data_IF_021572348800
#
_entry.id   IF_021572348800
#
_cell.length_a   1.000
_cell.length_b   1.000
_cell.length_c   1.000
_cell.angle_alpha   90.00
_cell.angle_beta   90.00
_cell.angle_gamma   90.00
#
_symmetry.space_group_name_H-M   'P 1'
#
loop_
_entity.id
_entity.type
_entity.pdbx_description
1 polymer ?
#
# COMPACT_ATOMS: atom_id res chain seq x y z
N UNK A 1 -12.23 -46.13 -19.26
CA UNK A 1 -11.83 -44.88 -19.24
C UNK A 1 -11.46 -44.68 -17.77
N UNK A 2 -10.13 -44.72 -17.45
CA UNK A 2 -9.52 -44.24 -16.15
C UNK A 2 -9.67 -42.48 -15.72
N UNK A 3 -10.58 -42.19 -14.85
CA UNK A 3 -10.46 -40.90 -14.63
C UNK A 3 -8.98 -40.74 -13.53
N UNK A 4 -8.12 -40.41 -13.65
CA UNK A 4 -6.90 -40.79 -12.80
C UNK A 4 -7.70 -39.11 -11.99
N UNK A 5 -7.70 -39.56 -10.78
CA UNK A 5 -8.14 -38.45 -9.67
C UNK A 5 -6.55 -37.67 -9.59
N UNK A 6 -6.83 -36.39 -10.44
CA UNK A 6 -5.24 -35.46 -10.46
C UNK A 6 -5.84 -35.31 -8.77
N UNK A 7 -4.46 -35.85 -8.07
CA UNK A 7 -4.33 -35.26 -6.78
C UNK A 7 -4.54 -33.86 -6.53
N UNK A 8 -4.89 -32.97 -5.59
CA UNK A 8 -4.53 -31.88 -5.56
C UNK A 8 -3.27 -31.26 -5.00
N UNK A 9 -2.74 -30.47 -5.86
CA UNK A 9 -1.41 -29.98 -5.55
C UNK A 9 -2.05 -29.04 -4.54
N UNK A 10 -0.92 -29.34 -3.86
CA UNK A 10 -1.01 -28.70 -2.26
C UNK A 10 -0.18 -27.65 -2.39
N UNK A 11 -0.47 -26.20 -2.51
CA UNK A 11 -0.32 -24.70 -2.97
C UNK A 11 0.65 -24.47 -1.53
N UNK A 12 1.69 -24.45 -1.90
CA UNK A 12 2.67 -23.81 0.03
C UNK A 12 2.29 -22.29 0.49
N UNK A 13 1.65 -22.69 1.52
CA UNK A 13 1.51 -21.18 2.26
C UNK A 13 2.67 -20.32 2.86
N UNK A 14 3.68 -21.22 3.02
CA UNK A 14 5.04 -20.50 4.24
C UNK A 14 5.68 -20.54 3.10
N UNK A 15 5.87 -20.28 1.62
CA UNK A 15 6.91 -19.75 0.79
C UNK A 15 6.46 -18.42 0.59
N UNK A 16 5.35 -17.84 0.22
CA UNK A 16 4.73 -16.61 -0.08
C UNK A 16 4.80 -15.56 1.11
N UNK A 17 4.23 -16.28 2.22
CA UNK A 17 4.10 -16.31 3.57
C UNK A 17 5.57 -15.30 4.05
N UNK A 18 6.34 -16.13 4.02
CA UNK A 18 7.51 -16.26 4.47
C UNK A 18 8.81 -14.65 3.73
N UNK A 19 8.36 -15.05 2.36
CA UNK A 19 9.13 -14.45 1.64
C UNK A 19 8.46 -12.51 1.98
N UNK A 20 7.00 -12.84 1.76
CA UNK A 20 6.49 -11.40 2.10
C UNK A 20 7.00 -10.66 3.22
N UNK A 21 7.17 -11.63 4.76
CA UNK A 21 7.26 -11.12 6.05
C UNK A 21 8.59 -10.53 5.74
N UNK A 22 9.55 -10.94 5.23
CA UNK A 22 11.53 -10.54 5.48
C UNK A 22 11.24 -9.53 4.50
N UNK A 23 10.65 -9.29 3.36
CA UNK A 23 10.20 -8.11 2.13
C UNK A 23 9.23 -7.06 3.07
N UNK A 24 8.53 -7.40 4.10
CA UNK A 24 7.56 -6.31 4.79
C UNK A 24 8.94 -5.75 5.58
N UNK A 25 9.34 -6.06 6.45
CA UNK A 25 10.05 -5.66 7.07
C UNK A 25 11.41 -4.76 6.06
N UNK A 26 11.49 -5.12 5.70
CA UNK A 26 12.74 -4.69 4.45
C UNK A 26 11.97 -2.99 4.27
N UNK A 27 10.30 -3.41 3.06
CA UNK A 27 9.87 -2.23 2.69
C UNK A 27 9.33 -1.35 4.00
N UNK A 28 9.18 -1.36 5.07
CA UNK A 28 8.91 -0.98 6.28
C UNK A 28 10.56 0.03 6.66
N UNK A 29 11.22 -0.53 6.41
CA UNK A 29 12.22 0.51 6.99
C UNK A 29 12.57 1.23 5.91
N UNK A 30 12.61 0.54 4.33
CA UNK A 30 12.79 1.75 3.55
C UNK A 30 12.20 2.91 3.28
N UNK A 31 11.14 2.34 3.74
CA UNK A 31 9.80 3.43 3.96
C UNK A 31 10.24 5.23 4.50
N UNK A 32 11.08 4.80 5.80
CA UNK A 32 11.47 5.81 6.88
C UNK A 32 12.56 6.21 6.38
N UNK A 33 13.72 5.30 5.81
CA UNK A 33 15.11 5.24 5.62
C UNK A 33 15.59 6.19 4.83
N UNK A 34 14.83 6.18 3.24
CA UNK A 34 15.09 6.80 2.05
C UNK A 34 14.92 8.36 2.41
N UNK A 35 13.72 9.20 2.82
CA UNK A 35 13.44 10.56 3.14
C UNK A 35 14.60 10.98 4.25
N UNK A 36 14.85 9.93 4.88
CA UNK A 36 15.43 10.75 6.62
C UNK A 36 17.17 10.63 5.68
N UNK A 37 17.59 9.44 5.52
CA UNK A 37 18.57 9.07 4.87
C UNK A 37 19.64 10.62 3.47
N UNK A 38 18.41 11.26 3.29
CA UNK A 38 19.31 11.61 1.68
C UNK A 38 20.20 12.62 1.84
N UNK A 39 20.05 13.65 3.47
CA UNK A 39 21.42 14.90 3.80
C UNK A 39 22.47 14.01 4.21
N UNK A 40 22.52 12.35 4.36
CA UNK A 40 23.83 11.74 4.89
C UNK A 40 24.68 11.70 3.20
N UNK A 41 23.84 11.83 2.04
CA UNK A 41 24.43 11.11 0.91
C UNK A 41 24.67 12.90 -0.14
N UNK A 42 24.37 14.00 0.67
CA UNK A 42 24.68 15.15 0.34
C UNK A 42 23.16 15.84 -0.77
N UNK A 43 22.46 14.87 -1.23
CA UNK A 43 21.44 15.42 -1.61
C UNK A 43 20.15 15.97 -1.15
N UNK A 44 19.37 17.15 -1.89
CA UNK A 44 18.88 17.87 -1.36
C UNK A 44 17.33 17.35 -0.89
N UNK A 45 16.55 17.66 -0.32
CA UNK A 45 15.50 17.19 1.15
C UNK A 45 13.88 17.99 -0.61
N UNK A 46 14.19 18.66 -1.56
CA UNK A 46 13.29 18.37 -2.37
C UNK A 46 13.24 17.19 -3.22
N UNK A 47 14.00 16.73 -3.07
CA UNK A 47 13.84 15.11 -4.04
C UNK A 47 12.82 13.84 -3.54
N UNK A 48 12.68 14.29 -2.26
CA UNK A 48 11.95 13.88 -1.58
C UNK A 48 10.79 12.75 -1.92
N UNK A 49 9.72 14.09 -2.57
CA UNK A 49 8.35 14.01 -3.09
C UNK A 49 8.63 12.83 -4.62
N UNK A 50 9.78 13.38 -5.29
CA UNK A 50 10.08 13.17 -6.39
C UNK A 50 10.02 11.57 -6.29
N UNK A 51 11.43 10.81 -5.79
CA UNK A 51 11.66 9.91 -5.11
C UNK A 51 10.09 9.14 -4.55
N UNK A 52 9.32 9.26 -3.96
CA UNK A 52 7.99 9.02 -3.89
C UNK A 52 7.48 8.72 -4.84
N UNK A 53 6.90 9.45 -5.45
CA UNK A 53 6.34 9.72 -6.79
C UNK A 53 6.47 8.79 -8.00
N UNK A 54 7.66 8.89 -8.53
CA UNK A 54 8.38 7.88 -9.25
C UNK A 54 8.25 5.96 -8.69
N UNK A 55 8.56 6.06 -7.64
CA UNK A 55 8.54 4.85 -7.53
C UNK A 55 6.81 3.99 -7.25
N UNK A 56 5.99 5.25 -6.83
CA UNK A 56 4.66 4.55 -7.67
C UNK A 56 4.02 4.63 -8.97
N UNK A 57 4.98 5.08 -9.50
CA UNK A 57 5.10 5.40 -11.35
C UNK A 57 5.53 4.18 -11.78
N UNK A 58 6.34 3.49 -11.49
CA UNK A 58 7.00 1.79 -10.68
C UNK A 58 5.85 0.82 -10.80
N UNK A 59 5.47 1.28 -9.37
CA UNK A 59 3.97 0.29 -8.84
C UNK A 59 2.76 0.02 -10.30
N UNK A 60 2.83 1.31 -10.63
CA UNK A 60 1.83 1.29 -11.87
C UNK A 60 1.92 0.95 -13.17
N UNK A 61 3.40 1.61 -13.57
CA UNK A 61 3.46 0.41 -14.99
C UNK A 61 3.65 -0.85 -14.52
N UNK A 62 4.11 -1.26 -13.31
CA UNK A 62 4.55 -2.28 -12.94
C UNK A 62 3.09 -3.39 -13.08
N UNK A 63 1.74 -2.56 -12.76
CA UNK A 63 0.91 -3.70 -12.65
C UNK A 63 0.27 -4.37 -13.84
N UNK A 64 0.64 -3.61 -14.70
CA UNK A 64 -0.03 -3.67 -16.66
C UNK A 64 0.85 -4.97 -17.18
N UNK A 65 2.24 -4.97 -16.28
CA UNK A 65 2.81 -6.05 -17.42
C UNK A 65 3.42 -7.08 -16.47
N UNK A 66 3.25 -7.05 -14.95
CA UNK A 66 3.61 -8.36 -14.32
C UNK A 66 2.95 -9.31 -14.62
N UNK A 67 2.00 -9.47 -14.66
CA UNK A 67 1.02 -10.44 -14.69
C UNK A 67 1.61 -11.60 -16.08
N UNK A 68 2.13 -11.05 -17.09
CA UNK A 68 2.73 -11.70 -18.67
C UNK A 68 3.91 -11.56 -18.41
N UNK A 69 4.43 -11.93 -17.27
CA UNK A 69 5.49 -12.32 -16.78
C UNK A 69 5.63 -13.46 -15.86
N UNK A 70 4.88 -13.03 -15.00
CA UNK A 70 4.31 -14.30 -14.12
C UNK A 70 3.53 -15.72 -14.90
N UNK A 71 3.07 -15.69 -15.68
CA UNK A 71 2.39 -16.25 -16.72
C UNK A 71 3.55 -16.93 -17.29
N UNK A 72 4.36 -16.26 -17.75
CA UNK A 72 5.73 -17.17 -18.65
C UNK A 72 6.57 -17.51 -17.95
N UNK A 73 6.95 -17.54 -16.34
CA UNK A 73 8.26 -17.86 -15.81
C UNK A 73 8.06 -18.74 -14.88
N UNK A 74 6.55 -18.51 -14.20
CA UNK A 74 5.65 -19.27 -13.08
C UNK A 74 6.09 -17.94 -11.66
N UNK A 75 5.24 -18.79 -10.72
CA UNK A 75 5.16 -17.85 -9.37
C UNK A 75 6.52 -17.33 -8.90
N UNK A 76 7.12 -18.75 -8.54
CA UNK A 76 8.66 -18.45 -7.52
C UNK A 76 9.95 -18.04 -8.45
N UNK A 77 10.14 -18.28 -9.15
CA UNK A 77 10.91 -17.71 -10.63
C UNK A 77 10.99 -16.07 -10.56
N UNK A 78 9.64 -15.52 -10.60
CA UNK A 78 9.11 -14.40 -10.61
C UNK A 78 9.44 -13.68 -9.32
N UNK A 79 8.83 -14.23 -8.05
CA UNK A 79 9.15 -14.13 -6.59
C UNK A 79 10.50 -13.35 -6.33
N UNK A 80 11.26 -14.56 -6.90
CA UNK A 80 12.80 -14.01 -6.55
C UNK A 80 13.50 -13.01 -7.44
N UNK A 81 12.98 -13.37 -8.74
CA UNK A 81 13.26 -11.74 -9.74
C UNK A 81 13.15 -10.47 -9.43
N UNK A 82 12.37 -10.33 -8.80
CA UNK A 82 11.19 -9.26 -8.27
C UNK A 82 12.17 -8.64 -7.13
N UNK A 83 12.45 -9.60 -6.22
CA UNK A 83 12.98 -9.57 -4.86
C UNK A 83 14.68 -9.15 -4.95
N UNK A 84 15.64 -9.85 -5.83
CA UNK A 84 16.51 -9.70 -6.55
C UNK A 84 16.93 -8.58 -7.20
N UNK A 85 15.88 -8.02 -8.05
CA UNK A 85 15.93 -6.21 -8.72
C UNK A 85 15.73 -5.44 -7.74
N UNK A 86 14.72 -5.99 -6.29
CA UNK A 86 15.12 -4.77 -5.16
C UNK A 86 15.87 -4.71 -4.90
N UNK A 87 16.70 -5.85 -4.29
CA UNK A 87 17.70 -6.08 -3.64
C UNK A 87 19.42 -4.88 -4.31
N UNK A 88 19.28 -5.36 -6.07
CA UNK A 88 20.12 -4.40 -6.83
C UNK A 88 19.54 -3.50 -6.81
N UNK A 89 18.61 -2.69 -7.03
CA UNK A 89 18.00 -1.25 -6.92
C UNK A 89 19.05 -0.13 -5.40
N UNK A 90 18.86 -1.11 -4.44
CA UNK A 90 19.68 -0.83 -3.16
C UNK A 90 20.84 -0.36 -3.46
N UNK A 91 21.50 -1.56 -3.93
CA UNK A 91 23.01 -1.58 -4.06
C UNK A 91 23.67 -0.61 -5.49
N UNK A 92 22.21 -0.29 -6.16
CA UNK A 92 23.01 1.07 -6.94
C UNK A 92 22.96 2.02 -6.62
N UNK A 93 22.01 2.72 -5.37
CA UNK A 93 21.91 3.69 -4.51
C UNK A 93 22.82 3.48 -3.59
N UNK A 94 23.79 3.19 -3.08
CA UNK A 94 24.97 3.11 -2.37
C UNK A 94 25.62 3.46 -3.22
N UNK A 95 26.21 2.57 -4.43
CA UNK A 95 27.31 2.51 -5.37
C UNK A 95 27.09 3.80 -6.06
N UNK A 96 26.43 4.57 -6.38
CA UNK A 96 26.14 6.08 -6.92
C UNK A 96 25.47 6.66 -6.28
N UNK A 97 25.20 7.57 -5.03
CA UNK A 97 24.72 8.34 -4.68
C UNK A 97 24.29 9.86 -5.22
N UNK A 98 23.90 9.54 -6.68
CA UNK A 98 23.12 10.68 -7.48
C UNK A 98 21.84 10.69 -7.51
N UNK A 99 21.15 12.05 -7.58
CA UNK A 99 19.93 11.92 -8.24
C UNK A 99 19.18 11.22 -9.12
N UNK A 100 19.86 11.58 -9.98
CA UNK A 100 19.41 10.15 -11.54
C UNK A 100 19.56 8.75 -10.72
N UNK A 101 20.55 8.46 -10.24
CA UNK A 101 20.44 6.96 -10.05
C UNK A 101 19.61 6.84 -8.66
N UNK A 102 19.16 7.61 -7.84
CA UNK A 102 17.86 7.09 -6.94
C UNK A 102 17.01 7.13 -7.39
N UNK A 103 16.13 8.14 -8.71
CA UNK A 103 14.85 8.37 -8.86
C UNK A 103 14.73 6.79 -9.83
N UNK A 104 15.74 6.60 -10.99
CA UNK A 104 15.51 5.47 -11.77
C UNK A 104 15.73 3.78 -10.82
N UNK A 105 16.46 3.92 -9.58
CA UNK A 105 16.59 2.58 -8.77
C UNK A 105 15.35 2.84 -7.75
N UNK A 106 14.35 4.29 -7.83
CA UNK A 106 13.11 4.43 -7.23
C UNK A 106 12.19 3.69 -8.02
N UNK A 107 12.14 4.15 -9.45
CA UNK A 107 11.19 3.45 -10.41
C UNK A 107 11.28 1.78 -10.47
N UNK A 108 12.69 1.59 -10.63
CA UNK A 108 12.68 -0.07 -10.91
C UNK A 108 12.28 -0.67 -9.60
N UNK A 109 12.28 -0.07 -8.43
CA UNK A 109 12.04 -0.55 -6.64
C UNK A 109 10.83 -0.42 -7.05
N UNK A 110 10.01 0.36 -7.57
CA UNK A 110 8.06 0.52 -7.59
C UNK A 110 7.51 -0.54 -8.54
N UNK A 111 8.18 -1.13 -9.55
CA UNK A 111 8.17 -1.94 -10.50
C UNK A 111 8.30 -3.44 -9.28
N UNK A 112 9.09 -3.51 -9.19
CA UNK A 112 9.20 -4.90 -8.26
C UNK A 112 8.65 -4.88 -7.07
N UNK A 113 8.25 -3.99 -6.29
CA UNK A 113 7.39 -4.45 -5.32
C UNK A 113 6.23 -4.68 -5.69
N UNK A 114 5.42 -3.90 -6.79
CA UNK A 114 4.64 -4.28 -7.91
C UNK A 114 4.47 -6.28 -7.96
N UNK A 115 5.28 -5.98 -8.53
CA UNK A 115 5.47 -7.32 -8.91
C UNK A 115 5.60 -8.75 -7.32
N UNK A 116 6.26 -8.30 -6.48
CA UNK A 116 6.18 -8.70 -4.83
C UNK A 116 4.52 -9.14 -4.84
N UNK A 117 3.92 -8.21 -4.78
CA UNK A 117 2.41 -8.28 -4.51
C UNK A 117 1.64 -8.50 -5.30
N UNK A 118 2.20 -8.62 -6.92
CA UNK A 118 0.73 -9.47 -7.73
C UNK A 118 1.39 -11.20 -7.54
N UNK A 119 2.47 -11.60 -6.97
CA UNK A 119 2.74 -12.68 -7.14
C UNK A 119 2.75 -13.42 -6.07
N UNK A 120 2.55 -13.09 -4.94
CA UNK A 120 2.36 -13.27 -3.51
C UNK A 120 0.97 -13.09 -3.24
N UNK A 121 0.09 -12.35 -3.90
CA UNK A 121 -1.39 -12.39 -3.77
C UNK A 121 -2.04 -13.12 -4.27
N UNK A 122 -1.81 -13.63 -5.72
CA UNK A 122 -2.17 -14.55 -6.62
C UNK A 122 -1.69 -15.85 -5.81
N UNK A 123 -0.68 -16.00 -5.33
CA UNK A 123 -0.16 -17.44 -4.72
C UNK A 123 -0.84 -17.71 -3.58
N UNK A 124 -1.16 -16.76 -2.57
CA UNK A 124 -2.40 -17.29 -2.05
C UNK A 124 -3.72 -17.32 -1.74
N UNK A 125 -4.28 -16.53 -3.42
CA UNK A 125 -5.35 -16.50 -3.54
C UNK A 125 -6.14 -18.43 -3.97
N UNK A 126 -5.13 -18.60 -4.56
CA UNK A 126 -5.01 -19.87 -5.36
C UNK A 126 -5.13 -20.87 -4.15
N UNK A 127 -6.17 -20.96 -3.23
CA UNK A 127 -6.74 -21.81 -2.79
C UNK A 127 -8.38 -23.08 -2.79
N UNK A 128 -8.48 -24.09 -2.13
CA UNK A 128 -9.06 -25.82 -2.71
C UNK A 128 -10.62 -24.81 -1.74
N UNK A 129 -10.55 -23.98 -1.53
CA UNK A 129 -12.04 -23.89 -0.37
C UNK A 129 -11.82 -22.02 0.16
N UNK A 130 -12.83 -21.51 0.27
CA UNK A 130 -13.02 -20.32 0.46
C UNK A 130 -12.46 -20.09 1.98
N UNK A 131 -12.73 -20.71 2.64
CA UNK A 131 -12.19 -20.72 3.82
C UNK A 131 -10.82 -20.67 4.13
N UNK A 132 -10.15 -21.48 3.57
CA UNK A 132 -8.88 -21.20 3.29
C UNK A 132 -8.29 -20.19 2.61
N UNK A 133 -9.22 -19.76 1.63
CA UNK A 133 -8.86 -18.50 1.18
C UNK A 133 -8.37 -17.13 1.91
N UNK A 134 -9.43 -17.33 2.92
CA UNK A 134 -9.61 -16.27 3.83
C UNK A 134 -8.72 -16.03 4.85
N UNK A 135 -8.05 -17.12 5.72
CA UNK A 135 -7.43 -17.47 6.44
C UNK A 135 -6.22 -17.19 5.57
N UNK A 136 -5.58 -17.44 4.25
CA UNK A 136 -4.54 -17.37 3.56
C UNK A 136 -4.33 -15.55 3.46
N UNK A 137 -5.64 -14.60 3.19
CA UNK A 137 -5.71 -13.20 3.05
C UNK A 137 -5.58 -12.94 4.38
N UNK A 138 -5.63 -13.34 5.03
CA UNK A 138 -5.88 -12.89 7.02
C UNK A 138 -4.29 -12.68 7.36
N UNK A 139 -3.34 -13.92 7.01
CA UNK A 139 -1.58 -13.80 7.02
C UNK A 139 -0.95 -13.23 5.68
N UNK A 140 -1.31 -12.89 4.94
CA UNK A 140 -1.17 -11.91 4.09
C UNK A 140 -1.13 -11.01 4.60
N UNK A 141 -2.15 -10.23 5.08
CA UNK A 141 -2.46 -8.81 5.92
C UNK A 141 -1.57 -8.08 7.11
N UNK A 142 -1.65 -9.31 7.91
CA UNK A 142 -0.30 -9.75 9.41
C UNK A 142 0.65 -9.83 8.76
N UNK A 143 1.41 -10.32 7.82
CA UNK A 143 2.57 -10.63 7.46
C UNK A 143 3.08 -9.32 6.83
N UNK A 144 2.48 -8.39 5.86
CA UNK A 144 2.33 -7.43 5.12
C UNK A 144 2.63 -6.12 6.07
N UNK A 145 1.41 -5.87 7.03
CA UNK A 145 1.09 -4.46 7.86
C UNK A 145 2.05 -4.62 8.89
N UNK A 146 2.05 -5.75 9.90
CA UNK A 146 2.76 -6.29 10.94
C UNK A 146 4.39 -6.36 10.47
N UNK A 147 4.68 -6.99 9.52
CA UNK A 147 6.22 -6.61 8.71
C UNK A 147 6.48 -5.70 8.78
N UNK A 148 5.60 -4.37 8.23
CA UNK A 148 6.14 -2.88 7.62
C UNK A 148 6.24 -2.19 8.67
N UNK A 149 5.26 -2.75 9.82
CA UNK A 149 5.40 -1.94 11.50
C UNK A 149 6.39 -2.09 12.03
N UNK A 150 6.89 -3.04 12.36
CA UNK A 150 8.35 -3.66 12.63
C UNK A 150 9.28 -3.06 11.37
N UNK A 151 9.38 -3.04 10.63
CA UNK A 151 10.38 -2.99 9.72
C UNK A 151 10.62 -1.28 10.32
N UNK A 152 9.46 -0.59 10.26
CA UNK A 152 9.59 0.88 11.05
C UNK A 152 10.15 1.35 12.00
N UNK A 153 9.96 0.65 13.23
CA UNK A 153 10.21 0.91 14.56
C UNK A 153 11.96 0.05 14.52
N UNK A 154 12.80 -0.95 13.24
CA UNK A 154 13.96 -1.28 13.70
C UNK A 154 14.65 0.36 13.25
N UNK A 155 14.05 1.28 12.67
CA UNK A 155 15.09 2.53 12.05
C UNK A 155 15.69 3.26 13.64
N UNK A 156 14.71 3.25 14.52
CA UNK A 156 15.36 3.61 16.00
C UNK A 156 16.54 3.02 16.36
N UNK A 157 16.50 1.39 16.29
CA UNK A 157 17.85 1.18 16.97
C UNK A 157 19.20 0.70 15.83
N UNK A 158 18.68 0.98 14.63
CA UNK A 158 19.67 0.60 13.52
C UNK A 158 20.26 2.10 12.63
N UNK A 159 19.45 2.99 13.01
CA UNK A 159 19.71 4.58 12.93
C UNK A 159 19.12 4.36 11.16
N UNK A 160 19.53 5.73 10.56
CA UNK A 160 19.51 6.22 9.27
C UNK A 160 20.60 6.79 8.61
N UNK A 161 22.14 6.64 9.43
CA UNK A 161 23.25 7.36 8.53
C UNK A 161 24.04 6.07 8.15
N UNK A 162 24.79 6.68 6.88
CA UNK A 162 25.58 5.98 5.95
C UNK A 162 25.06 4.67 5.39
N UNK A 163 26.29 3.70 5.03
CA UNK A 163 25.42 2.76 4.44
C UNK A 163 25.05 1.55 5.21
N UNK A 164 24.86 1.34 6.77
CA UNK A 164 25.04 0.31 6.90
C UNK A 164 23.43 -0.11 7.53
N UNK A 165 22.47 0.94 7.11
CA UNK A 165 20.97 0.65 7.62
C UNK A 165 20.58 0.03 6.73
N UNK A 166 21.23 0.65 5.06
CA UNK A 166 20.91 -0.38 3.68
C UNK A 166 21.34 -1.86 3.99
N UNK A 167 22.22 -2.38 4.58
CA UNK A 167 23.20 -3.29 4.39
C UNK A 167 21.93 -4.19 5.19
N UNK A 168 21.42 -3.82 6.47
CA UNK A 168 20.22 -4.54 6.94
C UNK A 168 18.95 -4.56 6.05
N UNK A 169 18.80 -3.61 5.37
CA UNK A 169 17.42 -3.95 4.36
C UNK A 169 18.37 -5.21 3.12
N UNK A 170 19.27 -4.72 2.52
CA UNK A 170 19.75 -5.81 1.79
C UNK A 170 19.98 -7.02 2.29
N UNK A 171 19.95 -7.53 3.68
CA UNK A 171 20.09 -8.72 4.31
C UNK A 171 18.77 -9.17 4.59
N UNK A 172 17.48 -8.63 4.75
CA UNK A 172 16.05 -9.21 4.87
C UNK A 172 15.68 -9.22 3.55
N UNK A 173 16.23 -8.46 2.52
CA UNK A 173 15.49 -9.25 1.13
C UNK A 173 16.20 -10.61 0.21
N UNK A 174 17.68 -10.62 1.37
CA UNK A 174 18.49 -12.04 0.66
C UNK A 174 17.51 -13.17 1.61
N UNK A 175 17.03 -13.03 2.66
CA UNK A 175 16.58 -13.46 3.29
C UNK A 175 15.15 -14.27 2.99
N UNK A 176 14.58 -13.21 2.29
CA UNK A 176 13.28 -12.94 1.92
C UNK A 176 13.16 -13.78 0.33
N UNK A 177 14.50 -13.59 0.29
CA UNK A 177 15.14 -14.79 -1.32
C UNK A 177 14.88 -16.27 -1.10
N UNK A 178 15.33 -16.95 0.04
CA UNK A 178 15.73 -18.01 0.56
C UNK A 178 14.81 -19.20 0.53
N UNK A 179 13.48 -18.98 0.72
CA UNK A 179 12.48 -19.44 0.93
C UNK A 179 11.70 -20.46 -0.24
N UNK A 180 11.79 -19.20 -1.55
CA UNK A 180 11.07 -19.78 -2.55
C UNK A 180 12.99 -20.23 -3.77
N UNK A 181 14.01 -19.85 -3.33
CA UNK A 181 15.13 -20.81 -3.16
C UNK A 181 15.14 -22.03 -3.24
N UNK A 182 15.07 -22.25 -1.49
CA UNK A 182 15.09 -24.02 -1.25
C UNK A 182 14.23 -24.51 -1.66
N UNK A 183 12.50 -24.02 -1.49
CA UNK A 183 11.48 -24.59 -1.77
C UNK A 183 10.79 -24.82 -3.03
N UNK A 184 10.86 -25.81 -3.66
CA UNK A 184 11.00 -25.66 -5.09
C UNK A 184 9.48 -26.18 -5.51
N UNK A 185 8.60 -27.10 -4.47
CA UNK A 185 7.17 -27.28 -4.55
C UNK A 185 5.83 -26.78 -3.94
N UNK A 186 5.20 -26.56 -4.85
CA UNK A 186 3.99 -25.92 -3.98
C UNK A 186 4.00 -24.44 -4.46
N UNK A 187 3.93 -24.21 -6.05
CA UNK A 187 3.49 -23.58 -6.56
C UNK A 187 2.38 -23.43 -7.52
N UNK A 188 1.09 -22.60 -7.61
CA UNK A 188 0.51 -22.84 -8.59
C UNK A 188 0.69 -22.56 -10.05
N UNK A 189 -0.14 -23.59 -11.02
CA UNK A 189 -0.35 -23.31 -12.30
C UNK A 189 -0.53 -21.96 -12.78
N UNK A 190 -0.01 -21.67 -13.30
CA UNK A 190 -0.27 -20.01 -14.40
C UNK A 190 -1.54 -20.16 -14.75
N UNK A 191 -2.78 -19.37 -14.70
CA UNK A 191 -3.77 -19.45 -15.20
C UNK A 191 -3.82 -18.21 -16.37
N UNK A 192 -4.57 -18.10 -18.06
CA UNK A 192 -4.75 -17.27 -18.55
C UNK A 192 -5.26 -16.30 -18.19
N UNK A 193 -5.43 -14.96 -18.35
CA UNK A 193 -6.29 -14.28 -17.69
C UNK A 193 -6.94 -13.25 -18.93
N UNK A 194 -8.12 -13.17 -19.18
CA UNK A 194 -8.81 -12.50 -19.97
C UNK A 194 -8.46 -11.30 -19.84
N UNK A 195 -8.60 -10.34 -20.98
CA UNK A 195 -8.02 -8.59 -21.15
C UNK A 195 -9.46 -8.51 -20.44
N UNK A 196 -9.41 -7.27 -19.96
CA UNK A 196 -10.87 -6.67 -20.21
C UNK A 196 -11.19 -5.33 -21.27
N UNK A 197 -12.45 -5.10 -22.04
CA UNK A 197 -12.70 -4.29 -22.41
C UNK A 197 -13.03 -2.88 -21.56
N UNK A 198 -12.78 -1.69 -21.94
CA UNK A 198 -13.02 -0.35 -22.39
C UNK A 198 -13.94 0.18 -22.01
N UNK A 199 -15.29 -0.56 -22.58
CA UNK A 199 -16.39 0.03 -22.73
C UNK A 199 -17.38 -0.45 -21.34
N UNK A 200 -16.71 -1.33 -20.50
CA UNK A 200 -16.93 -2.01 -18.74
C UNK A 200 -16.73 -0.98 -18.03
N UNK A 201 -15.40 -0.87 -17.57
CA UNK A 201 -15.05 0.95 -16.75
C UNK A 201 -16.32 1.91 -16.90
N UNK A 202 -16.80 2.25 -17.85
CA UNK A 202 -18.00 3.47 -18.12
C UNK A 202 -19.38 3.31 -16.87
N UNK A 203 -19.45 2.18 -16.61
CA UNK A 203 -20.00 1.49 -15.54
C UNK A 203 -20.26 1.77 -14.12
N UNK A 204 -18.52 1.94 -13.76
CA UNK A 204 -18.50 2.14 -12.49
C UNK A 204 -18.75 3.55 -11.92
N UNK A 205 -19.03 2.95 -10.60
CA UNK A 205 -19.57 4.27 -9.61
C UNK A 205 -18.23 5.27 -9.46
N UNK A 206 -18.64 6.38 -10.05
CA UNK A 206 -17.81 7.70 -9.16
C UNK A 206 -17.38 8.26 -8.65
N UNK A 207 -17.82 8.03 -7.27
CA UNK A 207 -17.86 7.97 -6.06
C UNK A 207 -16.29 6.49 -5.72
N UNK A 208 -16.76 5.27 -6.12
CA UNK A 208 -16.02 4.32 -6.00
C UNK A 208 -14.55 4.80 -6.79
N UNK A 209 -14.42 5.36 -7.84
CA UNK A 209 -13.14 5.93 -8.33
C UNK A 209 -12.42 6.68 -7.59
N UNK A 210 -13.18 7.63 -7.19
CA UNK A 210 -12.73 8.63 -6.48
C UNK A 210 -12.51 8.61 -5.09
N UNK A 211 -12.81 7.81 -4.42
CA UNK A 211 -12.41 6.90 -3.03
C UNK A 211 -11.04 6.50 -3.35
N UNK A 212 -10.56 5.45 -4.34
CA UNK A 212 -10.03 5.12 -4.81
C UNK A 212 -8.80 6.01 -5.00
N UNK A 213 -8.70 7.27 -5.82
CA UNK A 213 -7.84 7.71 -6.26
C UNK A 213 -7.39 8.83 -5.08
N UNK A 214 -8.30 9.18 -4.12
CA UNK A 214 -8.28 10.09 -2.98
C UNK A 214 -7.26 9.14 -2.12
N UNK A 215 -7.69 7.86 -1.86
CA UNK A 215 -7.21 6.88 -0.87
C UNK A 215 -4.94 7.33 -1.62
N UNK A 216 -5.23 7.08 -2.93
CA UNK A 216 -4.04 7.12 -3.16
C UNK A 216 -3.18 8.72 -2.77
N UNK A 217 -4.13 9.64 -3.06
CA UNK A 217 -3.50 10.65 -3.19
C UNK A 217 -3.24 11.49 -1.48
N UNK A 218 -3.70 10.39 -0.49
CA UNK A 218 -3.21 10.52 1.24
C UNK A 218 -2.01 9.56 1.50
N UNK A 219 -2.37 7.60 0.79
CA UNK A 219 -1.36 7.14 1.52
C UNK A 219 -0.32 7.31 0.78
N UNK A 220 0.41 7.94 -0.44
CA UNK A 220 1.47 8.23 -1.35
C UNK A 220 2.39 9.31 -0.66
N UNK A 221 1.89 10.65 -0.36
CA UNK A 221 1.85 11.76 1.04
C UNK A 221 2.66 10.98 2.06
N UNK A 222 1.64 9.73 2.77
CA UNK A 222 2.12 9.45 4.03
C UNK A 222 3.59 8.62 3.93
N UNK A 223 3.54 7.63 2.96
CA UNK A 223 4.46 6.87 2.68
C UNK A 223 5.93 7.46 1.97
N UNK A 224 5.87 8.63 1.48
CA UNK A 224 6.90 9.52 0.92
C UNK A 224 7.29 10.34 1.55
N UNK A 225 6.38 11.36 2.38
CA UNK A 225 7.09 12.66 3.26
C UNK A 225 6.57 12.61 4.76
N UNK A 226 6.01 11.67 5.19
CA UNK A 226 5.25 11.53 6.71
C UNK A 226 6.46 11.76 7.16
N UNK A 227 7.57 10.39 6.96
CA UNK A 227 8.78 10.33 7.97
C UNK A 227 9.80 11.72 8.19
N UNK A 228 9.83 12.16 7.03
CA UNK A 228 10.41 13.38 6.96
C UNK A 228 10.13 14.95 7.59
N UNK A 229 8.20 15.06 8.22
CA UNK A 229 7.62 15.76 8.45
C UNK A 229 7.34 15.77 9.85
N UNK A 230 7.49 14.16 10.43
CA UNK A 230 7.61 13.97 11.63
C UNK A 230 9.27 13.82 12.25
N UNK A 231 10.12 13.59 11.85
CA UNK A 231 10.86 14.16 12.42
C UNK A 231 11.97 15.41 12.05
N UNK A 232 11.23 16.22 11.29
CA UNK A 232 11.48 17.71 11.35
C UNK A 232 10.70 18.38 12.78
N UNK A 233 9.46 17.76 13.16
CA UNK A 233 9.01 18.05 14.58
C UNK A 233 9.02 18.03 15.42
N UNK A 234 9.46 16.46 15.71
CA UNK A 234 10.83 16.03 16.95
C UNK A 234 11.71 16.02 17.31
N UNK A 235 13.00 16.09 15.85
CA UNK A 235 14.21 15.98 15.68
C UNK A 235 14.73 14.20 16.25
N UNK A 236 13.74 13.27 15.84
CA UNK A 236 14.14 12.53 17.09
C UNK A 236 13.36 11.21 16.14
N UNK A 237 14.44 10.48 15.19
CA UNK A 237 14.47 9.12 14.64
C UNK A 237 13.60 7.80 15.78
N UNK A 238 13.52 7.98 16.67
CA UNK A 238 12.69 6.88 17.73
C UNK A 238 11.22 7.20 17.43
N UNK A 239 10.91 8.28 17.35
CA UNK A 239 9.69 8.88 17.37
C UNK A 239 8.79 8.82 16.15
N UNK A 240 9.62 9.33 15.46
CA UNK A 240 9.28 8.99 14.15
C UNK A 240 8.95 7.56 13.62
N UNK A 241 9.76 6.51 13.60
CA UNK A 241 9.74 5.50 13.94
C UNK A 241 8.68 4.82 14.62
N UNK A 242 8.51 5.15 15.49
CA UNK A 242 7.00 4.94 16.63
C UNK A 242 6.02 5.42 15.96
N UNK A 243 5.64 6.44 15.46
CA UNK A 243 4.63 7.20 15.26
C UNK A 243 4.31 6.98 13.50
N UNK A 244 5.28 6.29 12.94
CA UNK A 244 5.09 5.61 11.63
C UNK A 244 4.25 4.50 11.64
N UNK A 245 5.14 3.32 12.53
CA UNK A 245 4.53 2.37 13.17
C UNK A 245 3.09 2.20 13.90
N UNK A 246 2.54 3.31 14.41
CA UNK A 246 1.39 3.88 14.62
C UNK A 246 0.36 3.85 13.65
N UNK A 247 0.99 4.71 12.54
CA UNK A 247 -0.06 4.47 11.22
C UNK A 247 -0.32 3.54 10.92
N UNK A 248 0.17 2.79 10.69
CA UNK A 248 0.79 1.57 9.99
C UNK A 248 -0.55 0.22 10.47
N UNK A 249 -0.21 0.55 12.24
CA UNK A 249 -1.17 -0.41 12.57
C UNK A 249 -2.11 0.36 13.37
N UNK A 250 -2.65 1.34 13.21
CA UNK A 250 -4.10 2.04 12.81
C UNK A 250 -4.98 1.58 11.43
N UNK A 251 -3.89 1.76 10.51
CA UNK A 251 -4.03 0.94 9.25
C UNK A 251 -4.66 -0.54 9.07
N UNK A 252 -3.97 -1.49 9.96
CA UNK A 252 -4.19 -2.44 10.15
C UNK A 252 -5.48 -3.13 11.25
N UNK A 253 -5.47 -2.13 12.41
CA UNK A 253 -6.67 -2.89 13.23
C UNK A 253 -7.88 -2.33 12.93
N UNK A 254 -8.12 -1.45 11.85
CA UNK A 254 -9.24 -1.09 11.59
C UNK A 254 -9.92 -1.74 10.66
N UNK A 255 -9.34 -2.41 10.13
CA UNK A 255 -9.73 -3.36 8.87
C UNK A 255 -11.04 -4.24 9.09
N UNK A 256 -11.23 -5.12 10.65
CA UNK A 256 -11.95 -5.99 11.09
C UNK A 256 -13.51 -5.06 10.84
N UNK A 257 -13.63 -3.52 11.73
CA UNK A 257 -14.56 -2.83 11.78
C UNK A 257 -14.92 -2.26 10.49
N UNK A 258 -14.08 -1.94 9.47
CA UNK A 258 -14.45 -1.61 8.07
C UNK A 258 -15.24 -2.46 7.46
N UNK A 259 -14.78 -3.66 7.29
CA UNK A 259 -15.51 -4.86 6.49
C UNK A 259 -17.06 -5.21 7.42
N UNK A 260 -16.98 -4.90 8.82
CA UNK A 260 -18.50 -4.82 9.76
C UNK A 260 -19.18 -3.91 9.16
N UNK A 261 -18.55 -2.62 9.40
CA UNK A 261 -19.66 -1.57 8.74
C UNK A 261 -20.05 -1.20 7.40
N UNK A 262 -19.46 -2.17 6.49
CA UNK A 262 -19.44 -2.09 5.06
C UNK A 262 -20.50 -2.53 4.35
N UNK A 263 -20.90 -3.44 5.86
CA UNK A 263 -22.41 -4.29 5.23
C UNK A 263 -23.49 -3.62 6.14
N UNK A 264 -23.60 -2.61 6.91
CA UNK A 264 -24.64 -2.19 7.50
C UNK A 264 -25.04 -0.52 7.53
N UNK A 265 -23.59 0.13 6.76
CA UNK A 265 -23.65 1.45 6.34
C UNK A 265 -23.58 1.71 5.29
N UNK A 266 -23.89 2.65 4.32
CA UNK A 266 -23.90 2.97 2.86
C UNK A 266 -22.26 3.26 2.87
N UNK A 267 -21.62 2.86 1.63
CA UNK A 267 -20.32 2.98 1.25
C UNK A 267 -19.94 4.35 1.53
N UNK A 268 -20.67 5.21 0.58
CA UNK A 268 -20.60 6.40 0.96
C UNK A 268 -20.38 7.44 1.80
N UNK A 269 -21.40 7.28 3.28
CA UNK A 269 -21.29 7.37 4.42
C UNK A 269 -19.81 7.14 5.36
N UNK A 270 -20.14 5.94 5.10
CA UNK A 270 -18.39 4.66 5.73
C UNK A 270 -17.44 5.64 5.65
N UNK A 271 -16.81 6.30 3.86
CA UNK A 271 -15.73 6.79 3.50
C UNK A 271 -15.83 8.32 3.83
N UNK A 272 -17.29 9.02 4.24
CA UNK A 272 -17.28 10.35 4.53
C UNK A 272 -16.81 10.39 6.34
N UNK A 273 -17.34 9.60 7.28
CA UNK A 273 -17.31 9.13 8.49
C UNK A 273 -16.05 8.49 8.58
N UNK A 274 -15.05 8.18 7.71
CA UNK A 274 -13.75 7.77 7.65
C UNK A 274 -12.90 8.82 7.30
N UNK A 275 -12.95 9.86 6.70
CA UNK A 275 -12.45 11.02 6.14
C UNK A 275 -12.63 12.22 7.64
N UNK A 276 -14.01 12.44 7.99
CA UNK A 276 -14.03 13.04 9.18
C UNK A 276 -13.00 12.80 10.71
N UNK A 277 -12.71 11.72 10.51
CA UNK A 277 -12.57 10.51 11.89
C UNK A 277 -10.85 11.30 11.27
N UNK A 278 -10.53 11.14 10.19
CA UNK A 278 -8.93 11.19 9.28
C UNK A 278 -8.91 12.56 9.61
N UNK A 279 -9.67 13.55 9.53
CA UNK A 279 -9.57 14.98 10.01
C UNK A 279 -9.50 15.66 11.24
N UNK A 280 -10.33 14.25 12.28
CA UNK A 280 -9.70 15.17 14.13
C UNK A 280 -8.54 14.24 14.12
N UNK A 281 -7.69 13.72 13.31
CA UNK A 281 -6.77 12.81 13.48
C UNK A 281 -5.90 13.96 13.46
N UNK A 282 -6.02 14.37 11.94
CA UNK A 282 -4.76 15.80 11.33
C UNK A 282 -4.95 17.33 12.69
N UNK A 283 -6.44 17.59 13.56
CA UNK A 283 -6.37 18.76 14.27
C UNK A 283 -5.31 18.32 15.51
N UNK A 284 -5.28 17.27 15.74
CA UNK A 284 -4.78 16.37 17.23
C UNK A 284 -3.03 16.38 17.11
N UNK A 285 -3.14 16.18 15.57
CA UNK A 285 -1.19 16.35 15.13
C UNK A 285 -0.72 17.59 15.26
N UNK A 286 -2.17 18.98 14.89
CA UNK A 286 -1.46 20.00 14.82
C UNK A 286 -1.11 20.90 15.81
N UNK A 287 -2.54 20.52 17.12
CA UNK A 287 -2.39 21.29 18.09
C UNK A 287 -2.26 20.37 19.39
N UNK A 288 -2.12 19.21 19.55
CA UNK A 288 -1.71 18.39 20.50
C UNK A 288 -0.14 18.94 21.17
N UNK A 289 -1.05 18.65 22.74
CA UNK A 289 0.31 19.11 23.76
C UNK A 289 0.60 18.41 24.67
N UNK A 290 0.24 16.67 23.99
CA UNK A 290 0.64 16.01 25.27
C UNK A 290 1.08 14.41 23.97
N UNK A 291 2.08 13.65 24.36
CA UNK A 291 2.75 12.85 23.29
C UNK A 291 1.07 11.57 22.80
N UNK A 292 0.54 11.47 24.15
CA UNK A 292 -0.23 10.49 23.86
C UNK A 292 -1.75 10.80 23.01
N UNK A 293 -1.87 12.37 23.12
CA UNK A 293 -2.96 13.00 22.10
C UNK A 293 -2.10 12.77 20.55
N UNK A 294 -1.18 12.88 20.56
CA UNK A 294 0.08 13.08 19.46
C UNK A 294 -0.33 11.60 18.65
N UNK A 295 -0.27 10.50 19.62
CA UNK A 295 0.00 9.32 19.11
C UNK A 295 -1.43 8.30 18.45
N UNK A 296 -2.38 8.97 19.64
CA UNK A 296 -3.55 8.59 19.14
C UNK A 296 -4.14 9.12 17.74
N UNK A 297 -3.56 10.02 17.58
CA UNK A 297 -3.86 11.11 16.54
C UNK A 297 -3.58 10.33 15.25
N UNK A 298 -2.01 10.14 15.14
CA UNK A 298 -1.28 9.45 14.35
C UNK A 298 -2.46 7.42 13.92
N UNK A 299 -3.12 7.14 14.62
CA UNK A 299 -3.55 6.19 14.99
C UNK A 299 -4.73 6.26 13.91
N UNK A 300 -5.27 7.39 14.76
CA UNK A 300 -6.85 7.80 13.85
C UNK A 300 -6.50 8.12 12.21
N UNK A 301 -5.25 8.77 11.96
CA UNK A 301 -4.64 9.03 11.13
C UNK A 301 -4.63 7.74 9.52
N UNK A 302 -3.65 7.05 10.33
CA UNK A 302 -3.73 5.81 9.49
C UNK A 302 -5.02 4.76 9.33
N UNK A 303 -5.95 4.64 10.82
CA UNK A 303 -7.31 4.30 10.32
C UNK A 303 -7.69 4.83 9.25
N UNK A 304 -7.88 5.97 9.55
CA UNK A 304 -8.87 6.53 8.40
C UNK A 304 -8.14 6.93 6.73
N UNK A 305 -7.24 6.95 6.73
CA UNK A 305 -6.62 6.90 4.98
C UNK A 305 -6.56 4.86 4.41
N UNK A 306 -6.25 4.16 5.33
CA UNK A 306 -6.12 2.90 5.23
C UNK A 306 -7.34 2.15 4.83
N UNK A 307 -8.41 2.70 5.47
CA UNK A 307 -10.07 2.17 5.12
C UNK A 307 -10.56 2.83 4.22
N UNK A 308 -10.23 3.80 3.28
CA UNK A 308 -10.72 4.31 2.38
C UNK A 308 -10.59 3.23 1.21
N UNK A 309 -9.61 2.58 0.82
CA UNK A 309 -9.79 1.63 -0.71
C UNK A 309 -10.54 0.38 -0.45
N UNK A 310 -10.44 0.09 0.36
CA UNK A 310 -11.35 -1.62 0.97
C UNK A 310 -12.62 -0.96 0.95
N UNK A 311 -13.02 0.51 1.12
CA UNK A 311 -14.71 1.05 1.23
C UNK A 311 -14.65 1.19 -0.61
N UNK A 312 -13.98 1.81 -0.93
CA UNK A 312 -14.36 2.43 -2.51
C UNK A 312 -14.29 1.16 -3.54
N UNK A 313 -13.10 0.02 -3.19
CA UNK A 313 -13.41 -1.22 -4.15
C UNK A 313 -14.84 -1.66 -3.65
N UNK A 314 -15.10 -2.14 -2.30
CA UNK A 314 -16.72 -2.59 -2.42
C UNK A 314 -17.83 -2.02 -2.91
N UNK A 315 -17.66 -0.29 -2.95
CA UNK A 315 -18.15 -0.02 -3.34
C UNK A 315 -18.55 0.39 -4.94
N UNK A 316 -16.89 -0.19 -5.66
CA UNK A 316 -17.20 -0.67 -6.97
C UNK A 316 -18.44 -1.85 -7.38
N UNK A 317 -17.63 -2.84 -6.65
CA UNK A 317 -18.46 -3.73 -6.66
C UNK A 317 -19.69 -4.31 -6.14
N UNK A 318 -20.41 -3.34 -5.85
CA UNK A 318 -21.45 -3.46 -5.25
C UNK A 318 -22.73 -4.14 -6.63
N UNK A 319 -22.74 -3.10 -7.25
CA UNK A 319 -23.97 -3.58 -8.88
C UNK A 319 -22.87 -4.18 -9.88
N UNK A 320 -21.81 -5.14 -9.41
CA UNK A 320 -21.29 -5.70 -10.48
C UNK A 320 -21.41 -7.15 -10.51
N UNK A 321 -21.87 -7.93 -11.87
CA UNK A 321 -21.65 -9.45 -12.07
C UNK A 321 -20.58 -9.45 -11.59
N UNK A 322 -20.37 -11.16 -10.55
CA UNK A 322 -18.72 -11.75 -10.67
C UNK A 322 -17.82 -11.24 -11.62
N UNK A 323 -18.33 -11.66 -13.10
CA UNK A 323 -17.29 -11.71 -14.39
C UNK A 323 -16.05 -10.42 -13.98
N UNK A 324 -17.00 -9.64 -13.86
CA UNK A 324 -16.67 -8.02 -14.02
C UNK A 324 -16.16 -7.60 -12.75
N UNK A 325 -16.11 -8.19 -11.57
CA UNK A 325 -15.41 -7.82 -10.71
C UNK A 325 -13.74 -7.50 -10.27
N UNK A 326 -12.70 -8.55 -11.50
CA UNK A 326 -11.84 -8.23 -11.58
C UNK A 326 -11.59 -6.90 -12.53
N UNK A 327 -12.51 -6.70 -13.24
CA UNK A 327 -12.34 -5.61 -14.41
C UNK A 327 -12.15 -4.00 -13.07
N UNK A 328 -13.37 -4.09 -12.63
CA UNK A 328 -13.64 -3.32 -11.57
C UNK A 328 -12.53 -3.04 -10.68
N UNK A 329 -11.79 -4.14 -9.93
CA UNK A 329 -10.89 -4.06 -9.03
C UNK A 329 -9.60 -3.34 -10.08
N UNK A 330 -9.13 -3.79 -10.85
CA UNK A 330 -8.01 -3.56 -12.06
C UNK A 330 -8.01 -1.64 -12.17
N UNK A 331 -9.13 -1.26 -12.13
CA UNK A 331 -9.32 0.28 -12.30
C UNK A 331 -9.70 1.18 -11.15
N UNK A 332 -10.04 0.01 -9.96
CA UNK A 332 -9.10 0.96 -9.04
C UNK A 332 -8.30 0.77 -8.60
N UNK A 333 -7.11 0.07 -8.38
CA UNK A 333 -5.56 0.22 -8.50
C UNK A 333 -5.52 1.05 -9.62
N UNK A 334 -5.71 0.67 -10.72
CA UNK A 334 -4.94 2.16 -11.36
C UNK A 334 -5.23 3.55 -10.83
N UNK A 335 -6.69 3.57 -10.25
CA UNK A 335 -7.32 5.31 -9.76
C UNK A 335 -6.22 5.69 -8.83
N UNK A 336 -6.06 4.10 -7.62
CA UNK A 336 -5.29 4.57 -6.47
C UNK A 336 -3.82 4.78 -6.86
N UNK A 337 -3.43 4.16 -7.58
CA UNK A 337 -1.87 4.29 -8.74
C UNK A 337 -1.70 5.98 -9.13
N UNK A 338 -2.66 6.09 -9.48
CA UNK A 338 -3.06 7.30 -10.13
C UNK A 338 -2.76 8.56 -9.30
N UNK A 339 -3.35 8.38 -8.18
CA UNK A 339 -3.74 9.27 -6.88
C UNK A 339 -2.47 9.45 -5.99
N UNK A 340 -1.43 8.24 -5.47
CA UNK A 340 -0.53 8.17 -5.01
C UNK A 340 0.97 8.23 -5.38
N UNK A 341 0.76 8.40 -7.24
CA UNK A 341 1.71 9.35 -8.06
C UNK A 341 1.72 11.06 -8.42
N UNK A 342 0.74 11.47 -8.35
CA UNK A 342 0.47 12.81 -7.96
C UNK A 342 0.43 13.41 -6.52
N UNK A 343 0.25 12.57 -5.28
CA UNK A 343 0.03 13.12 -4.18
C UNK A 343 1.21 13.38 -3.37
N UNK A 344 2.47 12.92 -3.23
CA UNK A 344 3.48 13.56 -2.34
C UNK A 344 4.32 14.56 -3.49
N UNK A 345 3.95 14.71 -5.14
CA UNK A 345 4.64 16.57 -5.64
C UNK A 345 3.23 17.04 -5.10
N UNK A 346 2.13 17.14 -5.29
CA UNK A 346 1.11 18.30 -4.70
C UNK A 346 1.29 18.23 -3.46
N UNK A 347 1.43 17.45 -2.74
CA UNK A 347 1.09 17.75 -1.16
C UNK A 347 3.10 19.08 -0.38
N UNK A 348 3.80 18.63 -1.48
CA UNK A 348 5.10 19.04 -1.45
C UNK A 348 5.22 20.57 -1.79
N UNK A 349 4.47 20.85 -2.83
CA UNK A 349 4.12 22.06 -3.76
C UNK A 349 3.20 22.94 -3.47
N UNK A 350 2.02 21.77 -2.81
CA UNK A 350 0.91 22.66 -2.12
C UNK A 350 0.81 24.09 -1.12
N UNK A 351 1.65 24.16 -0.20
CA UNK A 351 2.39 25.69 0.29
C UNK A 351 3.19 25.45 0.85
N UNK A 352 4.36 26.70 1.55
CA UNK A 352 5.36 27.02 1.59
C UNK A 352 5.67 26.97 2.61
N UNK A 353 4.61 26.50 3.61
CA UNK A 353 5.16 26.50 4.78
C UNK A 353 5.37 24.89 5.73
N UNK A 354 6.18 25.15 6.24
CA UNK A 354 6.20 23.71 7.57
C UNK A 354 5.17 22.67 7.72
N UNK A 355 3.98 23.17 7.77
CA UNK A 355 2.94 22.47 7.56
C UNK A 355 2.11 22.06 7.11
N UNK A 356 3.24 22.19 5.34
CA UNK A 356 2.16 21.82 3.84
C UNK A 356 1.69 20.71 3.78
N UNK A 357 2.14 19.77 3.94
CA UNK A 357 1.41 18.20 4.35
C UNK A 357 0.59 17.73 5.58
N UNK A 358 0.44 18.29 6.35
CA UNK A 358 -1.18 18.49 7.02
C UNK A 358 -1.84 19.33 6.62
N UNK A 359 -1.99 20.20 6.32
CA UNK A 359 -3.16 21.02 5.12
C UNK A 359 -2.84 20.47 4.11
N UNK A 360 -2.55 20.10 3.02
CA UNK A 360 -2.88 18.70 2.37
C UNK A 360 -3.71 17.65 2.58
N UNK A 361 -3.40 16.88 3.71
CA UNK A 361 -4.08 15.84 3.78
C UNK A 361 -5.78 16.36 4.68
N UNK A 362 -5.72 17.59 5.28
CA UNK A 362 -6.93 18.08 6.11
C UNK A 362 -7.24 18.44 4.93
N UNK A 363 -7.04 19.15 3.54
CA UNK A 363 -8.26 19.74 2.55
C UNK A 363 -8.55 18.63 2.44
N UNK A 364 -7.55 17.25 1.60
CA UNK A 364 -8.11 16.08 0.61
C UNK A 364 -9.40 15.51 1.56
N UNK A 365 -9.11 14.92 2.94
CA UNK A 365 -10.01 14.27 3.84
C UNK A 365 -11.18 15.63 3.69
N UNK A 366 -10.99 16.85 3.93
CA UNK A 366 -12.47 17.60 4.00
C UNK A 366 -13.31 17.47 3.22
N UNK A 367 -12.16 17.78 1.58
CA UNK A 367 -13.00 17.99 0.41
C UNK A 367 -13.99 16.56 -0.04
N UNK A 368 -13.11 15.86 0.03
CA UNK A 368 -13.70 14.19 0.14
C UNK A 368 -14.71 13.80 1.38
N UNK A 369 -14.54 14.12 2.63
CA UNK A 369 -16.00 13.86 3.26
C UNK A 369 -17.35 14.93 2.73
N UNK A 370 -16.67 15.90 2.80
CA UNK A 370 -18.24 16.70 2.04
C UNK A 370 -18.78 15.88 0.80
N UNK A 371 -17.79 15.64 -0.02
CA UNK A 371 -18.19 15.22 -1.42
C UNK A 371 -19.12 13.60 -1.33
N UNK A 372 -18.79 12.47 -0.39
CA UNK A 372 -19.07 11.30 0.28
C UNK A 372 -20.41 11.92 0.92
N UNK A 373 -20.36 12.72 1.51
CA UNK A 373 -21.87 13.08 2.34
C UNK A 373 -22.97 13.21 1.57
N UNK A 374 -22.67 14.16 0.67
CA UNK A 374 -23.56 15.07 -0.82
C UNK A 374 -24.28 13.70 -1.32
N UNK A 375 -23.22 12.76 -1.83
CA UNK A 375 -23.21 11.51 -2.85
C UNK A 375 -24.25 10.58 -1.75
N UNK A 376 -24.19 10.31 -0.94
CA UNK A 376 -25.14 8.89 -0.06
C UNK A 376 -26.19 10.29 0.71
N UNK A 377 -26.71 11.28 0.66
CA UNK A 377 -27.83 12.09 0.67
C UNK A 377 -28.49 11.55 -0.68
N UNK A 378 -27.70 11.97 -1.99
CA UNK A 378 -28.78 11.62 -2.77
C UNK A 378 -28.98 10.21 -3.55
N UNK A 379 -28.31 9.80 -2.66
CA UNK A 379 -28.51 7.97 -3.14
C UNK A 379 -30.09 8.03 -2.09
N UNK A 380 -29.89 8.60 -0.85
CA UNK A 380 -31.14 7.71 -0.02
C UNK A 380 -32.22 8.68 -0.68
N UNK A 381 -32.21 9.91 -1.15
CA UNK A 381 -33.81 10.42 -1.52
C UNK A 381 -33.57 9.79 -3.33
N UNK A 382 -32.82 9.44 -4.09
CA UNK A 382 -33.63 8.59 -5.33
C UNK A 382 -34.05 6.86 -4.53
N UNK A 383 -34.19 6.64 -3.26
CA UNK A 383 -34.85 5.56 -3.45
C UNK A 383 -33.61 4.15 -3.13
N UNK A 384 -32.99 3.53 -3.62
CA UNK A 384 -31.65 3.04 -3.67
C UNK A 384 -31.46 2.50 -2.31
N UNK A 385 -32.66 1.89 -1.50
CA UNK A 385 -32.24 1.15 -0.44
C UNK A 385 -31.40 0.14 -0.53
N UNK A 386 -29.93 -0.50 -0.29
CA UNK A 386 -29.12 -1.37 -0.09
C UNK A 386 -30.10 -3.00 -0.13
N UNK A 387 -30.27 -3.38 -0.77
CA UNK A 387 -30.55 -4.55 -0.62
C UNK A 387 -30.01 -5.29 0.65
N UNK A 388 -31.03 -5.65 1.76
CA UNK A 388 -30.27 -5.75 2.98
C UNK A 388 -30.66 -7.72 2.68
N UNK A 389 -29.63 -8.64 2.15
CA UNK A 389 -30.26 -10.01 2.30
C UNK A 389 -28.94 -10.97 2.69
#
# INVERSE_FOLDING_TARGET
MDISACKPHKNSTFVPVAGLSFFAIASGFLMSLIPLSLASFGMDSSLVAWLASIFYLGILVGTTCIQTIVAKIGHRVSLMLFLAMLTLTIVAMLAMPTAAVWLTARFLAGFAVAGVFVVVESWLLMADSAKQRAKRLGLYMTSLYGGTALGQLAIGPLGINGVTPFLWVIGLLMLAILPPLLIKKGQPESLEHEKISMREVRKISLPAVIGCLVSGLLLGPIYGLMPSYINGQFASTERTAFLMAVIILGGMLIQPLVSYLSTRVSKSLLMALFCLLGTIGIVGIADGTSIAIITVSYFLLGASCFALYPIAISLACETMVLEKIVAATELMLLSYSVGSVFGPVIAEHSSTSAHSLITYLAVVLLTTSIYMLIKSLQNTRSGHTPAIG
#
